data_IF_523908313175
#
_entry.id   IF_523908313175
#
_cell.length_a   1.000
_cell.length_b   1.000
_cell.length_c   1.000
_cell.angle_alpha   90.00
_cell.angle_beta   90.00
_cell.angle_gamma   90.00
#
_symmetry.space_group_name_H-M   'P 1'
#
loop_
_entity.id
_entity.type
_entity.pdbx_description
1 polymer ?
#
# COMPACT_ATOMS: atom_id res chain seq x y z
N UNK A 1 -9.12 5.55 -5.76
CA UNK A 1 -8.83 6.66 -4.11
C UNK A 1 -7.75 6.55 -3.46
N UNK A 2 -6.76 5.65 -3.53
CA UNK A 2 -5.47 5.14 -2.55
C UNK A 2 -4.09 6.35 -3.38
N UNK A 3 -4.52 6.62 -4.43
CA UNK A 3 -3.90 7.94 -5.50
C UNK A 3 -3.97 9.12 -4.88
N UNK A 4 -5.21 9.59 -4.21
CA UNK A 4 -5.38 10.69 -3.70
C UNK A 4 -5.12 11.38 -1.78
N UNK A 5 -4.89 10.06 -1.67
CA UNK A 5 -4.01 9.78 -0.28
C UNK A 5 -2.37 10.14 -1.22
N UNK A 6 -1.83 9.13 -1.51
CA UNK A 6 -0.47 9.42 -1.96
C UNK A 6 -0.13 11.05 -2.75
N UNK A 7 -0.83 11.45 -3.33
CA UNK A 7 -0.59 12.96 -4.18
C UNK A 7 -0.66 14.14 -2.66
N UNK A 8 -2.03 13.79 -1.84
CA UNK A 8 -2.20 14.54 -0.87
C UNK A 8 -0.67 14.28 0.13
N UNK A 9 -0.35 13.46 0.37
CA UNK A 9 0.65 13.19 1.24
C UNK A 9 2.15 13.47 0.45
N UNK A 10 2.06 13.75 -0.54
CA UNK A 10 3.61 13.95 -1.19
C UNK A 10 3.57 15.81 -0.99
N UNK A 11 2.69 16.00 -1.23
CA UNK A 11 2.54 17.80 -0.82
C UNK A 11 2.72 18.26 0.71
N UNK A 12 2.41 17.77 1.46
CA UNK A 12 2.63 17.62 3.01
C UNK A 12 3.82 16.94 3.34
N UNK A 13 4.50 16.66 2.65
CA UNK A 13 5.84 15.70 3.01
C UNK A 13 6.13 14.83 4.16
N UNK A 14 4.75 14.10 4.29
CA UNK A 14 4.27 12.69 5.31
C UNK A 14 5.88 11.48 4.75
N UNK A 15 5.97 10.89 5.98
CA UNK A 15 6.62 9.46 5.83
C UNK A 15 6.19 8.05 5.05
N UNK A 16 6.22 7.58 4.51
CA UNK A 16 5.63 6.42 3.62
C UNK A 16 4.83 5.60 4.53
N UNK A 17 5.14 5.62 5.93
CA UNK A 17 4.51 4.60 7.04
C UNK A 17 3.29 5.29 7.05
N UNK A 18 2.99 6.75 7.24
CA UNK A 18 2.00 7.19 7.91
C UNK A 18 1.15 7.07 6.55
N UNK A 19 1.47 7.20 5.03
CA UNK A 19 0.58 6.84 4.31
C UNK A 19 0.23 4.94 4.08
N UNK A 20 0.97 4.50 4.35
CA UNK A 20 -0.05 3.18 4.48
C UNK A 20 -0.51 2.73 5.60
N UNK A 21 -0.50 3.47 6.68
CA UNK A 21 -1.37 3.56 8.22
C UNK A 21 -2.96 4.34 7.43
N UNK A 22 -2.87 4.99 6.67
CA UNK A 22 -3.62 6.35 6.31
C UNK A 22 -4.43 5.77 4.83
N UNK A 23 -3.78 4.49 4.63
CA UNK A 23 -4.34 3.84 3.18
C UNK A 23 -5.40 2.37 3.87
N UNK A 24 -4.36 1.86 4.76
CA UNK A 24 -5.06 0.74 5.89
C UNK A 24 -6.42 1.10 6.85
N UNK A 25 -6.66 2.54 7.33
CA UNK A 25 -7.76 2.76 7.57
C UNK A 25 -8.60 2.95 6.70
N UNK A 26 -8.50 3.09 5.63
CA UNK A 26 -9.19 4.19 4.30
C UNK A 26 -9.91 2.66 4.14
N UNK A 27 -9.11 1.84 4.17
CA UNK A 27 -9.16 0.29 3.63
C UNK A 27 -10.47 -0.10 4.56
N UNK A 28 -10.22 -0.12 5.97
CA UNK A 28 -10.91 -0.99 7.09
C UNK A 28 -12.49 -0.24 7.59
N UNK A 29 -13.00 1.05 7.27
CA UNK A 29 -13.63 2.43 7.20
C UNK A 29 -14.97 1.27 6.24
N UNK A 30 -14.29 1.15 4.92
CA UNK A 30 -15.02 0.92 4.03
C UNK A 30 -15.48 -0.35 4.28
N UNK A 31 -15.12 -1.29 4.64
CA UNK A 31 -15.48 -2.72 5.12
C UNK A 31 -16.53 -2.32 5.59
N UNK A 32 -17.08 -1.54 6.39
CA UNK A 32 -17.98 -1.19 7.19
C UNK A 32 -18.82 -0.38 7.03
N UNK A 33 -18.51 0.47 6.31
CA UNK A 33 -19.40 1.26 6.19
C UNK A 33 -19.54 1.91 4.26
N UNK A 34 -20.86 2.43 3.87
CA UNK A 34 -20.62 2.75 2.58
C UNK A 34 -20.05 4.08 1.98
N UNK A 35 -19.55 3.93 1.00
CA UNK A 35 -18.95 5.05 0.02
C UNK A 35 -19.88 6.13 -0.49
N UNK A 36 -21.50 6.16 0.17
CA UNK A 36 -22.24 6.98 0.23
C UNK A 36 -22.61 7.54 1.57
N UNK A 37 -22.31 7.07 2.41
CA UNK A 37 -22.98 7.10 4.22
C UNK A 37 -21.35 8.37 4.76
N UNK A 38 -20.27 8.12 4.10
CA UNK A 38 -19.04 8.60 4.29
C UNK A 38 -18.13 8.82 2.97
N UNK A 39 -18.05 10.34 2.71
CA UNK A 39 -17.73 10.95 1.26
C UNK A 39 -16.01 10.70 1.20
N UNK A 40 -16.27 9.64 0.33
CA UNK A 40 -14.47 9.22 -0.13
C UNK A 40 -13.11 10.32 -0.17
N UNK A 41 -13.46 12.11 -0.24
CA UNK A 41 -12.93 12.47 -0.73
C UNK A 41 -12.50 13.67 0.85
N UNK A 42 -13.92 13.33 1.56
CA UNK A 42 -13.05 13.68 3.29
C UNK A 42 -12.42 12.73 4.10
N UNK A 43 -13.19 11.34 3.69
CA UNK A 43 -12.09 10.11 4.69
C UNK A 43 -10.70 10.28 4.25
N UNK A 44 -10.68 10.12 2.54
CA UNK A 44 -9.14 10.08 2.38
C UNK A 44 -8.25 11.67 3.17
N UNK A 45 -8.90 12.29 3.34
CA UNK A 45 -8.17 13.54 3.98
C UNK A 45 -8.12 13.33 5.53
N UNK A 46 -9.13 12.61 6.15
CA UNK A 46 -9.46 13.00 7.54
C UNK A 46 -8.32 11.21 8.01
N UNK A 47 -8.67 10.31 7.12
CA UNK A 47 -7.65 8.98 7.47
C UNK A 47 -5.87 9.76 7.57
N UNK A 48 -5.75 10.35 6.30
CA UNK A 48 -4.56 10.98 6.37
C UNK A 48 -4.01 11.92 7.73
N UNK A 49 -4.98 12.78 8.07
CA UNK A 49 -4.97 13.28 9.35
C UNK A 49 -4.80 12.78 10.38
N UNK A 50 -5.60 11.45 10.92
CA UNK A 50 -5.69 10.13 12.13
C UNK A 50 -4.51 9.80 12.14
N UNK A 51 -3.86 9.19 10.51
CA UNK A 51 -2.92 8.14 10.78
C UNK A 51 -1.11 8.88 11.43
N UNK A 52 -1.00 10.02 10.72
CA UNK A 52 -0.35 11.27 10.71
C UNK A 52 -0.23 11.85 12.49
N UNK A 53 -1.13 11.60 13.40
CA UNK A 53 -1.26 11.41 14.58
C UNK A 53 -0.94 10.36 15.59
N UNK A 54 -1.29 9.03 14.99
CA UNK A 54 -1.03 7.96 15.48
C UNK A 54 0.54 7.24 14.93
N UNK A 55 1.05 7.69 14.20
CA UNK A 55 2.10 7.69 13.70
C UNK A 55 3.41 8.88 14.45
N UNK A 56 2.93 9.18 15.29
CA UNK A 56 3.51 10.30 15.82
C UNK A 56 4.32 11.41 14.58
N UNK A 57 3.43 11.80 13.76
CA UNK A 57 3.87 12.27 12.60
C UNK A 57 3.00 13.63 12.20
N UNK A 58 2.89 14.55 13.53
CA UNK A 58 1.44 15.56 13.56
C UNK A 58 1.32 16.66 12.36
N UNK A 59 0.54 16.16 11.66
CA UNK A 59 0.03 16.90 10.58
C UNK A 59 -1.07 18.01 10.78
N UNK A 60 -0.88 19.85 10.56
CA UNK A 60 -1.92 20.27 11.00
C UNK A 60 -2.71 19.85 9.71
N UNK A 61 -4.28 20.14 10.88
CA UNK A 61 -5.87 20.27 10.14
C UNK A 61 -6.03 21.60 8.99
N UNK A 62 -5.39 22.56 9.36
CA UNK A 62 -5.28 23.52 8.12
C UNK A 62 -4.06 23.79 6.92
N UNK A 63 -3.48 22.84 7.10
CA UNK A 63 -2.59 22.67 6.05
C UNK A 63 -3.16 21.58 4.82
N UNK A 64 -4.02 20.05 5.86
CA UNK A 64 -4.40 19.04 4.72
C UNK A 64 -5.36 20.01 4.13
N UNK A 65 -6.51 21.49 4.53
CA UNK A 65 -7.52 21.37 4.06
C UNK A 65 -6.83 22.71 2.81
N UNK A 66 -5.75 23.65 3.36
CA UNK A 66 -4.97 24.16 2.20
C UNK A 66 -4.94 23.51 0.75
N UNK A 67 -4.07 22.11 1.22
CA UNK A 67 -3.93 21.28 -0.06
C UNK A 67 -5.29 20.88 -0.28
N UNK A 68 -5.78 20.12 0.14
CA UNK A 68 -7.06 19.33 -0.53
C UNK A 68 -7.76 20.34 -1.50
N UNK A 69 -7.83 22.14 -1.15
CA UNK A 69 -8.47 22.58 -1.81
C UNK A 69 -7.58 23.31 -3.72
N UNK A 70 -6.39 23.16 -3.20
CA UNK A 70 -5.31 23.21 -4.66
C UNK A 70 -5.41 21.97 -5.30
N UNK A 71 -5.72 20.47 -5.17
CA UNK A 71 -6.00 19.43 -5.20
C UNK A 71 -7.00 19.07 -6.03
N UNK A 72 -8.15 19.45 -5.43
CA UNK A 72 -9.23 19.46 -6.01
C UNK A 72 -10.14 20.77 -6.90
N UNK A 73 -9.85 20.43 -8.19
CA UNK A 73 -10.50 21.23 -8.93
C UNK A 73 -12.14 21.96 -9.20
N UNK A 74 -12.69 20.86 -7.79
CA UNK A 74 -14.53 20.95 -8.30
C UNK A 74 -14.58 22.20 -6.83
N UNK A 75 -14.94 23.24 -7.79
CA UNK A 75 -15.03 24.29 -6.97
C UNK A 75 -16.33 24.13 -5.88
N UNK A 76 -17.58 23.07 -5.76
CA UNK A 76 -18.63 22.69 -4.93
C UNK A 76 -18.16 22.22 -3.78
N UNK A 77 -16.82 21.41 -3.64
CA UNK A 77 -16.36 20.53 -2.39
C UNK A 77 -15.42 21.83 -1.70
N UNK A 78 -16.52 21.80 -0.79
CA UNK A 78 -15.57 22.55 0.77
C UNK A 78 -15.01 21.61 1.63
N UNK A 79 -14.06 21.38 2.23
CA UNK A 79 -13.69 20.89 3.18
C UNK A 79 -13.08 22.37 4.00
N UNK A 80 -13.73 22.57 5.46
CA UNK A 80 -13.11 23.05 6.16
C UNK A 80 -12.12 21.90 7.69
N UNK A 81 -11.79 22.61 8.47
CA UNK A 81 -11.18 21.78 9.30
C UNK A 81 -12.33 21.33 10.16
N UNK A 82 -13.59 21.81 10.37
CA UNK A 82 -14.57 21.29 11.91
C UNK A 82 -15.11 20.05 11.15
N UNK A 83 -15.08 19.93 9.75
CA UNK A 83 -15.57 18.94 8.70
C UNK A 83 -14.19 17.55 8.99
N UNK A 84 -13.04 17.73 8.93
CA UNK A 84 -12.02 16.83 9.32
C UNK A 84 -12.26 16.24 10.69
N UNK A 85 -12.31 17.49 11.88
CA UNK A 85 -12.73 17.09 13.14
C UNK A 85 -14.14 16.06 13.38
N UNK A 86 -15.01 16.63 12.74
CA UNK A 86 -16.21 15.46 12.81
C UNK A 86 -16.18 14.24 12.13
N UNK A 87 -15.03 14.09 11.11
CA UNK A 87 -15.26 12.75 10.24
C UNK A 87 -14.21 12.09 11.23
N UNK A 88 -13.21 12.83 11.75
CA UNK A 88 -12.37 11.78 12.76
C UNK A 88 -12.90 11.49 13.50
N UNK A 89 -13.74 11.59 14.66
CA UNK A 89 -14.36 11.14 15.40
C UNK A 89 -15.50 9.82 15.03
N UNK A 90 -16.13 10.04 14.05
CA UNK A 90 -16.84 9.18 13.02
C UNK A 90 -15.86 7.71 12.49
N UNK A 91 -14.45 8.10 12.49
CA UNK A 91 -13.24 7.22 11.70
C UNK A 91 -12.98 6.56 13.23
N UNK A 92 -12.23 7.11 13.75
CA UNK A 92 -12.46 6.43 15.13
C UNK A 92 -13.48 5.39 15.86
N UNK A 93 -14.33 5.72 15.93
CA UNK A 93 -15.95 5.03 15.63
C UNK A 93 -15.98 3.28 15.05
N UNK A 94 -15.47 3.60 13.16
CA UNK A 94 -15.52 2.92 12.48
C UNK A 94 -14.59 1.90 12.76
N UNK A 95 -13.23 2.33 13.17
CA UNK A 95 -11.87 1.43 13.21
C UNK A 95 -12.38 1.08 14.46
N UNK A 96 -13.41 0.86 15.28
CA UNK A 96 -13.07 0.40 16.65
C UNK A 96 -11.95 1.05 17.90
N UNK A 97 -11.54 2.15 17.29
CA UNK A 97 -9.99 2.71 18.31
C UNK A 97 -8.84 1.58 17.63
N UNK A 98 -9.04 0.73 16.98
CA UNK A 98 -7.42 0.17 16.31
C UNK A 98 -6.81 0.57 15.44
N UNK A 99 -6.17 1.57 16.18
CA UNK A 99 -5.11 2.65 15.29
C UNK A 99 -3.79 1.89 15.14
N UNK A 100 -3.26 0.51 15.80
CA UNK A 100 -2.20 0.65 15.73
C UNK A 100 -2.16 -0.15 13.98
N UNK A 101 -1.27 -0.22 13.55
CA UNK A 101 -1.46 -1.09 11.99
C UNK A 101 0.21 -1.26 12.02
N UNK A 102 0.53 -2.96 11.68
CA UNK A 102 1.52 -3.67 11.39
C UNK A 102 2.52 -3.32 9.99
N UNK A 103 3.02 -3.14 9.68
CA UNK A 103 3.50 -2.87 8.08
C UNK A 103 4.08 -3.97 7.76
N UNK A 104 4.47 -4.16 6.42
CA UNK A 104 5.46 -5.42 5.91
C UNK A 104 6.98 -4.49 5.84
N UNK A 105 7.28 -3.32 6.00
CA UNK A 105 8.26 -3.11 5.51
C UNK A 105 9.48 -3.15 6.76
N UNK A 106 9.21 -3.76 8.29
CA UNK A 106 9.68 -3.86 9.26
C UNK A 106 10.21 -5.19 8.96
N UNK A 107 9.17 -6.13 8.95
CA UNK A 107 9.68 -7.40 8.22
C UNK A 107 10.60 -7.80 7.00
N UNK A 108 10.07 -7.22 6.56
CA UNK A 108 10.96 -6.84 4.88
C UNK A 108 12.41 -7.08 4.97
N UNK A 109 12.84 -5.65 5.63
CA UNK A 109 14.29 -5.60 6.36
C UNK A 109 14.93 -6.62 6.86
N UNK A 110 14.15 -6.87 8.16
CA UNK A 110 14.79 -7.84 8.83
C UNK A 110 15.18 -9.79 8.05
N UNK A 111 14.16 -9.72 6.95
CA UNK A 111 13.64 -11.29 6.05
C UNK A 111 14.61 -10.90 4.96
N UNK A 112 15.45 -9.92 4.31
CA UNK A 112 16.10 -9.31 3.26
C UNK A 112 17.70 -9.93 4.55
N UNK A 113 17.85 -9.46 5.11
CA UNK A 113 18.94 -8.92 6.17
C UNK A 113 19.45 -10.55 6.17
N UNK A 114 18.54 -11.65 6.82
CA UNK A 114 18.73 -12.70 6.97
C UNK A 114 18.57 -13.92 5.97
N UNK A 115 17.97 -13.37 4.98
CA UNK A 115 18.37 -14.43 3.50
C UNK A 115 19.62 -13.74 2.76
N UNK A 116 20.65 -12.51 3.41
CA UNK A 116 21.77 -12.40 2.92
C UNK A 116 21.61 -11.35 1.63
N UNK A 117 20.37 -11.27 1.06
CA UNK A 117 19.91 -10.78 -0.13
C UNK A 117 19.33 -8.94 -0.08
N UNK A 118 20.15 -8.68 1.01
CA UNK A 118 20.10 -6.76 0.87
C UNK A 118 20.24 -5.68 -0.25
N UNK A 119 20.66 -6.55 -1.72
CA UNK A 119 20.13 -5.78 -2.72
C UNK A 119 19.53 -6.14 -3.67
N UNK A 120 18.48 -6.65 -3.11
CA UNK A 120 16.75 -6.64 -3.33
C UNK A 120 16.10 -5.81 -2.75
N UNK A 121 16.50 -4.78 -1.98
CA UNK A 121 15.75 -3.85 -1.01
C UNK A 121 15.45 -3.26 -1.87
N UNK A 122 15.47 -2.56 -2.48
CA UNK A 122 14.96 -1.64 -3.55
C UNK A 122 13.45 -1.83 -3.93
N UNK A 123 14.19 -3.27 -4.84
CA UNK A 123 13.09 -3.68 -5.78
C UNK A 123 11.44 -4.09 -4.84
N UNK A 124 11.83 -4.95 -3.81
CA UNK A 124 11.67 -5.22 -2.79
C UNK A 124 10.38 -4.61 -2.16
N UNK A 125 11.05 -3.20 -1.89
CA UNK A 125 10.45 -2.09 -0.88
C UNK A 125 9.53 -1.10 -2.10
N UNK A 126 9.86 -1.15 -3.50
CA UNK A 126 8.72 -1.18 -4.69
C UNK A 126 8.02 -1.88 -4.36
N UNK A 127 7.83 -2.86 -4.22
CA UNK A 127 6.40 -3.77 -4.49
C UNK A 127 5.74 -4.00 -2.99
N UNK A 128 6.54 -3.58 -2.00
CA UNK A 128 5.69 -3.26 -1.10
C UNK A 128 5.18 -2.01 -0.94
N UNK A 129 4.78 -1.04 -1.22
CA UNK A 129 4.85 0.02 -1.63
C UNK A 129 3.34 -0.24 -2.68
N UNK A 130 3.43 -0.48 -3.68
CA UNK A 130 2.29 -1.45 -4.65
C UNK A 130 1.28 -2.09 -3.58
N UNK A 131 1.64 -3.11 -3.23
CA UNK A 131 1.23 -4.02 -2.41
C UNK A 131 -0.71 -2.87 -1.59
N UNK A 132 -0.09 -1.92 -1.41
CA UNK A 132 -1.12 -1.22 -0.87
C UNK A 132 -2.16 -0.14 -1.66
N UNK A 133 -1.71 -0.38 -3.09
CA UNK A 133 -3.14 -0.62 -4.23
C UNK A 133 -4.21 -1.54 -4.02
N UNK A 134 -3.69 -2.91 -3.67
CA UNK A 134 -4.54 -4.11 -3.49
C UNK A 134 -4.84 -3.99 -1.77
N UNK A 135 -5.78 -4.97 -1.53
CA UNK A 135 -6.30 -5.34 -0.28
C UNK A 135 -5.64 -6.33 0.53
N UNK A 136 -4.50 -6.66 0.33
CA UNK A 136 -3.25 -7.27 0.48
C UNK A 136 -3.16 -7.35 2.28
N UNK A 137 -3.49 -6.20 2.95
CA UNK A 137 -2.73 -5.75 4.02
C UNK A 137 -4.24 -6.06 4.92
N UNK A 138 -5.80 -6.02 4.31
CA UNK A 138 -6.47 -6.83 5.14
C UNK A 138 -6.53 -8.24 5.49
N UNK A 139 -5.86 -8.66 4.20
CA UNK A 139 -6.27 -10.31 4.01
C UNK A 139 -5.23 -11.15 4.64
N UNK A 140 -3.74 -10.34 5.01
CA UNK A 140 -2.77 -11.81 5.40
C UNK A 140 -1.85 -10.75 6.17
N UNK A 141 -0.91 -11.20 6.82
CA UNK A 141 -0.25 -11.20 7.62
C UNK A 141 0.61 -9.96 6.83
N UNK A 142 1.46 -9.02 7.65
CA UNK A 142 2.68 -8.53 7.16
C UNK A 142 3.53 -9.09 6.86
N UNK A 143 4.19 -10.01 7.38
CA UNK A 143 5.27 -10.56 6.97
C UNK A 143 5.38 -11.65 5.80
N UNK A 144 4.11 -12.02 5.59
CA UNK A 144 3.34 -12.92 4.21
C UNK A 144 3.77 -12.12 3.18
N UNK A 145 3.58 -11.07 2.99
CA UNK A 145 3.30 -10.11 2.14
C UNK A 145 4.60 -9.92 1.55
N UNK A 146 5.85 -9.56 3.26
CA UNK A 146 7.22 -9.13 2.73
C UNK A 146 7.60 -10.64 1.78
N UNK A 147 7.42 -11.90 2.39
CA UNK A 147 7.78 -13.00 1.74
C UNK A 147 7.93 -13.16 0.39
N UNK A 148 6.13 -12.62 -0.22
CA UNK A 148 6.35 -12.39 -1.17
C UNK A 148 6.63 -11.60 -2.13
N UNK A 149 6.66 -10.17 -1.49
CA UNK A 149 7.28 -9.15 -2.31
C UNK A 149 9.34 -10.26 -2.54
N UNK A 150 9.85 -10.71 -1.60
CA UNK A 150 11.13 -11.07 -1.72
C UNK A 150 10.90 -12.23 -2.43
N UNK A 151 10.14 -12.89 -2.66
CA UNK A 151 10.05 -14.12 -3.74
C UNK A 151 9.93 -13.47 -5.24
N UNK A 152 9.12 -12.67 -5.64
CA UNK A 152 8.97 -12.20 -6.53
C UNK A 152 10.69 -11.20 -7.02
N UNK A 153 10.88 -10.35 -6.12
CA UNK A 153 12.43 -9.71 -6.42
C UNK A 153 13.35 -11.19 -6.85
N UNK A 154 13.27 -12.25 -6.31
CA UNK A 154 14.20 -12.89 -6.30
C UNK A 154 14.39 -13.83 -7.87
N UNK A 155 13.31 -13.85 -7.72
CA UNK A 155 12.83 -14.85 -9.10
C UNK A 155 13.27 -13.53 -10.42
N UNK A 156 13.09 -12.67 -10.05
CA UNK A 156 13.23 -11.34 -11.02
C UNK A 156 14.51 -10.81 -11.32
N UNK A 157 15.47 -11.72 -10.13
CA UNK A 157 17.30 -11.17 -9.96
C UNK A 157 17.67 -12.70 -10.42
N UNK A 158 17.33 -13.60 -10.48
CA UNK A 158 17.49 -15.07 -10.36
C UNK A 158 18.11 -15.48 -9.54
N UNK A 159 18.26 -15.31 -8.02
CA UNK A 159 18.65 -15.91 -7.07
C UNK A 159 18.18 -17.16 -6.75
N UNK A 160 18.84 -17.78 -6.39
CA UNK A 160 18.87 -19.04 -5.49
C UNK A 160 17.78 -18.87 -3.99
N UNK A 161 16.79 -18.96 -3.98
CA UNK A 161 15.91 -19.20 -2.37
C UNK A 161 15.42 -19.59 -1.50
N UNK A 162 15.46 -21.59 -2.30
CA UNK A 162 15.11 -22.55 -1.94
C UNK A 162 15.15 -23.13 -0.37
N UNK A 163 16.43 -23.00 -0.45
CA UNK A 163 17.28 -23.27 0.87
C UNK A 163 16.73 -22.52 1.84
N UNK A 164 16.84 -21.19 1.82
CA UNK A 164 16.36 -20.40 3.00
C UNK A 164 14.76 -20.26 3.00
N UNK A 165 13.79 -20.74 2.00
CA UNK A 165 12.09 -20.71 2.42
C UNK A 165 12.14 -22.10 2.91
N UNK A 166 13.11 -22.99 2.89
CA UNK A 166 13.13 -24.48 3.50
C UNK A 166 13.18 -24.21 5.16
N UNK A 167 14.32 -23.22 5.28
CA UNK A 167 14.64 -23.13 6.41
C UNK A 167 13.31 -22.38 7.34
N UNK A 168 13.07 -21.65 7.13
CA UNK A 168 11.58 -20.26 7.28
C UNK A 168 10.35 -21.07 8.18
N UNK A 169 10.32 -22.66 7.21
CA UNK A 169 9.17 -23.40 7.85
C UNK A 169 7.62 -23.12 7.43
N UNK A 170 7.85 -21.73 6.88
CA UNK A 170 6.74 -21.09 5.61
C UNK A 170 5.78 -21.89 4.68
N UNK A 171 4.70 -21.60 4.53
CA UNK A 171 3.96 -22.19 3.86
C UNK A 171 3.82 -21.89 2.38
N UNK A 172 4.78 -22.19 1.51
CA UNK A 172 5.38 -21.66 0.49
C UNK A 172 3.73 -21.63 -0.75
N UNK A 173 2.94 -22.12 -0.57
CA UNK A 173 1.84 -22.42 -1.56
C UNK A 173 1.19 -21.13 -1.15
N UNK A 174 1.01 -20.40 0.18
CA UNK A 174 0.32 -19.18 0.58
C UNK A 174 1.07 -17.83 -0.13
N UNK A 175 2.86 -18.38 0.23
CA UNK A 175 3.30 -17.52 -0.35
C UNK A 175 3.64 -16.95 -1.93
N UNK A 176 3.40 -17.98 -2.82
CA UNK A 176 3.15 -17.81 -4.25
C UNK A 176 2.07 -17.95 -4.38
N UNK A 177 0.69 -17.89 -3.40
CA UNK A 177 -0.27 -17.58 -3.98
C UNK A 177 -0.84 -15.82 -3.91
N UNK A 178 -0.08 -15.13 -2.81
CA UNK A 178 -0.01 -13.98 -2.87
C UNK A 178 0.93 -13.11 -3.59
N UNK A 179 2.25 -13.51 -3.76
CA UNK A 179 2.89 -13.28 -5.14
C UNK A 179 2.27 -13.51 -6.54
N UNK A 180 1.44 -14.23 -6.80
CA UNK A 180 0.56 -14.49 -7.82
C UNK A 180 -0.43 -13.10 -8.13
N UNK A 181 -1.06 -13.21 -7.12
CA UNK A 181 -1.95 -11.93 -6.95
C UNK A 181 -1.51 -9.99 -6.72
N UNK A 182 -0.18 -10.47 -6.46
CA UNK A 182 0.49 -9.24 -7.03
C UNK A 182 0.77 -9.07 -8.42
N UNK A 183 1.05 -10.13 -8.83
CA UNK A 183 1.63 -9.56 -10.45
C UNK A 183 0.41 -9.81 -11.04
N UNK A 184 -0.57 -10.66 -11.39
CA UNK A 184 -2.07 -10.36 -11.53
C UNK A 184 -2.14 -8.97 -11.30
N UNK A 185 -2.30 -8.30 -10.13
CA UNK A 185 -2.69 -6.56 -10.23
C UNK A 185 -1.49 -6.13 -11.32
N UNK A 186 -0.72 -6.34 -11.35
CA UNK A 186 0.66 -5.62 -12.65
C UNK A 186 -0.07 -6.14 -14.25
N UNK A 187 -0.21 -6.92 -14.23
CA UNK A 187 -0.89 -7.46 -15.94
C UNK A 187 -2.44 -6.46 -15.95
N UNK A 188 -2.83 -6.78 -14.81
CA UNK A 188 -4.46 -5.88 -15.13
C UNK A 188 -4.45 -4.45 -15.23
N UNK A 189 -3.63 -3.62 -14.25
CA UNK A 189 -2.71 -2.34 -14.65
C UNK A 189 -1.90 -2.19 -15.67
N UNK A 190 -1.52 -2.66 -16.38
CA UNK A 190 -1.14 -2.76 -18.03
C UNK A 190 -1.84 -3.00 -19.20
N UNK A 191 -3.13 -3.50 -18.80
CA UNK A 191 -4.10 -3.58 -20.12
C UNK A 191 -4.88 -1.93 -19.98
N UNK A 192 -5.28 -1.27 -18.42
CA UNK A 192 -5.80 0.41 -18.42
C UNK A 192 -4.36 0.90 -18.38
N UNK A 193 -2.93 1.09 -18.57
CA UNK A 193 -2.26 1.91 -18.43
C UNK A 193 -1.77 1.91 -20.33
N UNK A 194 -2.22 1.43 -21.34
CA UNK A 194 -2.67 1.81 -22.70
C UNK A 194 -3.45 2.60 -22.94
N UNK A 195 -4.17 3.14 -21.79
CA UNK A 195 -5.14 4.31 -21.94
C UNK A 195 -4.66 6.10 -21.16
N UNK A 196 -3.51 5.75 -20.63
CA UNK A 196 -2.62 7.26 -21.17
C UNK A 196 -2.35 7.91 -19.42
N UNK A 197 -1.97 6.74 -18.32
CA UNK A 197 -1.36 7.37 -17.22
C UNK A 197 -0.12 6.34 -17.06
N UNK A 198 1.08 6.21 -17.50
CA UNK A 198 2.23 5.70 -17.61
C UNK A 198 3.25 6.22 -16.55
N UNK A 199 3.14 7.53 -16.10
CA UNK A 199 4.37 8.40 -15.55
C UNK A 199 4.45 7.70 -14.32
N UNK A 200 3.75 6.88 -13.13
CA UNK A 200 3.55 6.74 -12.19
C UNK A 200 4.73 5.55 -11.36
N UNK A 201 4.67 4.17 -12.28
CA UNK A 201 5.78 3.53 -12.52
C UNK A 201 6.89 3.27 -12.78
N UNK A 202 8.32 3.53 -11.83
CA UNK A 202 9.60 3.49 -11.57
C UNK A 202 9.69 2.30 -11.44
N UNK A 203 9.19 1.32 -10.91
CA UNK A 203 9.47 0.01 -9.99
C UNK A 203 9.58 -1.07 -10.56
N UNK A 204 9.75 -1.43 -11.91
CA UNK A 204 10.24 -2.99 -12.71
C UNK A 204 10.21 -2.69 -14.11
N UNK A 205 10.98 -2.81 -15.04
CA UNK A 205 10.84 -3.06 -16.19
C UNK A 205 9.51 -4.36 -17.01
N UNK A 206 8.97 -3.99 -17.79
CA UNK A 206 7.29 -4.88 -17.96
C UNK A 206 7.83 -6.16 -18.59
N UNK A 207 9.47 -6.53 -18.58
CA UNK A 207 9.90 -7.67 -19.06
C UNK A 207 10.39 -8.87 -18.01
N UNK A 208 10.27 -8.08 -16.73
CA UNK A 208 10.92 -8.83 -15.65
C UNK A 208 9.77 -9.66 -15.06
N UNK A 209 8.65 -8.59 -14.95
CA UNK A 209 7.27 -9.03 -14.87
C UNK A 209 6.32 -10.12 -15.73
N UNK A 210 7.20 -10.14 -16.86
CA UNK A 210 6.46 -11.23 -17.78
C UNK A 210 7.45 -12.56 -17.52
N UNK A 211 9.06 -12.49 -16.94
CA UNK A 211 9.20 -13.23 -16.84
C UNK A 211 8.86 -14.09 -15.49
N UNK A 212 8.67 -13.50 -14.45
CA UNK A 212 8.59 -13.57 -13.31
C UNK A 212 7.15 -14.26 -13.29
N UNK A 213 5.81 -13.91 -13.91
CA UNK A 213 4.43 -14.45 -14.66
C UNK A 213 5.02 -15.76 -14.94
N UNK A 214 5.78 -16.08 -16.29
CA UNK A 214 5.94 -17.29 -16.77
C UNK A 214 6.54 -18.58 -16.25
N UNK A 215 7.34 -18.14 -14.39
CA UNK A 215 8.04 -18.79 -13.94
C UNK A 215 7.51 -19.46 -12.70
N UNK A 216 6.16 -18.37 -12.16
CA UNK A 216 5.58 -18.95 -11.43
C UNK A 216 4.46 -19.55 -11.30
N UNK A 217 4.02 -19.46 -13.17
CA UNK A 217 2.86 -20.40 -13.45
C UNK A 217 3.05 -21.18 -13.43
N UNK A 218 2.30 -22.66 -12.59
CA UNK A 218 2.31 -24.41 -13.56
C UNK A 218 1.90 -24.33 -14.81
N UNK A 219 3.32 -24.78 -15.88
CA UNK A 219 3.12 -24.84 -17.28
C UNK A 219 2.02 -26.04 -17.12
N UNK A 220 0.77 -26.48 -17.83
CA UNK A 220 -0.28 -27.61 -17.85
C UNK A 220 0.83 -28.42 -17.83
#
# INVERSE_FOLDING_TARGET
MTNHIWKLAQHVKVRQRVIATAVTYFRRVYTRKSLTEYDPRLVTTTCLYLASKAEESTVQARLLVFYIKKICTDEKYRCEIKDILEMEMKLLEALDYYLVVFHPYRPLLQLLQDAGMTDLTHISWGLVNDTYKMDLILIHPPYMIALACIYIASVLKDKETTAWFEELRVDMNVVKNIAIEILDFYDFYRVESFKGMAESFKGISDEKINAALHKLTPKP
#
